data_IF_988738507349
#
_entry.id   IF_988738507349
#
_cell.length_a   1.000
_cell.length_b   1.000
_cell.length_c   1.000
_cell.angle_alpha   90.00
_cell.angle_beta   90.00
_cell.angle_gamma   90.00
#
_symmetry.space_group_name_H-M   'P 1'
#
loop_
_entity.id
_entity.type
_entity.pdbx_description
1 polymer ?
#
# COMPACT_ATOMS: atom_id res chain seq x y z
N UNK A 1 -39.68 13.69 -7.58
CA UNK A 1 -38.06 13.80 -8.56
C UNK A 1 -36.88 13.50 -7.61
N UNK A 2 -36.45 12.57 -8.49
CA UNK A 2 -35.47 11.67 -7.83
C UNK A 2 -33.93 12.33 -7.58
N UNK A 3 -32.81 12.70 -7.12
CA UNK A 3 -31.76 13.03 -7.00
C UNK A 3 -30.89 11.85 -7.04
N UNK A 4 -30.68 11.48 -7.79
CA UNK A 4 -29.31 10.33 -8.08
C UNK A 4 -28.17 11.41 -8.02
N UNK A 5 -27.15 11.46 -6.64
CA UNK A 5 -26.06 11.76 -7.09
C UNK A 5 -24.88 11.33 -6.43
N UNK A 6 -24.67 10.83 -7.90
CA UNK A 6 -23.50 9.60 -8.47
C UNK A 6 -22.18 10.49 -7.32
N UNK A 7 -21.84 9.02 -6.50
CA UNK A 7 -20.72 9.10 -6.01
C UNK A 7 -19.21 8.91 -6.69
N UNK A 8 -18.77 9.77 -7.15
CA UNK A 8 -17.43 9.75 -8.00
C UNK A 8 -16.59 9.37 -7.30
N UNK A 9 -15.85 7.78 -7.57
CA UNK A 9 -14.86 7.03 -6.52
C UNK A 9 -13.93 8.04 -7.50
N UNK A 10 -13.12 8.15 -6.70
CA UNK A 10 -11.55 9.03 -7.20
C UNK A 10 -10.40 7.92 -7.77
N UNK A 11 -10.68 6.85 -8.46
CA UNK A 11 -9.53 6.65 -8.95
C UNK A 11 -8.49 7.43 -9.18
N UNK A 12 -7.68 7.12 -8.27
CA UNK A 12 -6.22 7.71 -8.46
C UNK A 12 -5.51 6.93 -9.55
N UNK A 13 -5.31 7.33 -11.05
CA UNK A 13 -4.52 7.18 -12.34
C UNK A 13 -2.82 7.10 -12.03
N UNK A 14 -2.55 6.14 -11.33
CA UNK A 14 -1.20 5.79 -11.33
C UNK A 14 -0.93 6.40 -12.85
N UNK A 15 -0.22 7.55 -13.39
CA UNK A 15 0.64 8.02 -14.59
C UNK A 15 1.31 6.54 -14.74
N UNK A 16 1.28 6.00 -15.36
CA UNK A 16 1.98 4.88 -15.93
C UNK A 16 2.95 5.14 -16.76
N UNK A 17 4.01 5.99 -16.53
CA UNK A 17 5.26 6.19 -17.57
C UNK A 17 6.28 4.95 -17.89
N UNK A 18 5.35 4.49 -18.79
CA UNK A 18 6.33 3.03 -19.35
C UNK A 18 7.40 4.05 -20.47
N UNK A 19 8.15 3.87 -19.69
CA UNK A 19 9.71 3.80 -20.54
C UNK A 19 10.02 2.54 -21.61
N UNK A 20 9.66 2.65 -22.59
CA UNK A 20 9.55 1.29 -23.64
C UNK A 20 11.53 1.49 -23.96
N UNK A 21 12.09 1.23 -23.03
CA UNK A 21 13.44 1.11 -23.32
C UNK A 21 13.05 -0.63 -24.38
N UNK A 22 13.59 -0.70 -25.53
CA UNK A 22 13.38 -1.44 -26.46
C UNK A 22 14.58 -2.41 -26.40
N UNK A 23 14.67 -3.74 -25.51
CA UNK A 23 15.19 -4.05 -25.67
C UNK A 23 15.29 -5.29 -26.60
N UNK A 24 15.87 -4.33 -27.73
CA UNK A 24 16.53 -5.22 -28.93
C UNK A 24 17.34 -6.79 -28.07
N UNK A 25 16.83 -7.88 -28.35
CA UNK A 25 17.73 -9.33 -28.19
C UNK A 25 17.92 -9.46 -30.07
N UNK A 26 18.86 -8.62 -30.68
CA UNK A 26 19.94 -9.06 -31.35
C UNK A 26 20.58 -10.03 -31.10
N UNK A 27 20.51 -11.36 -31.96
CA UNK A 27 21.34 -12.77 -31.29
C UNK A 27 22.50 -12.87 -32.33
N UNK A 28 23.46 -12.03 -31.64
CA UNK A 28 25.11 -12.39 -32.41
C UNK A 28 25.84 -12.38 -31.17
N UNK A 29 26.04 -14.06 -31.18
CA UNK A 29 27.24 -14.62 -30.02
C UNK A 29 28.18 -14.20 -29.88
N UNK A 30 28.86 -13.39 -28.84
CA UNK A 30 30.11 -13.09 -28.40
C UNK A 30 30.80 -14.47 -28.14
N UNK A 31 31.56 -14.71 -28.97
CA UNK A 31 32.75 -15.63 -28.73
C UNK A 31 33.60 -15.00 -27.59
N UNK A 32 33.19 -15.95 -26.37
CA UNK A 32 33.59 -15.75 -25.04
C UNK A 32 34.97 -16.06 -25.20
N UNK A 33 35.85 -15.16 -25.22
CA UNK A 33 37.85 -15.29 -25.13
C UNK A 33 38.06 -15.50 -23.21
N UNK A 34 38.37 -17.09 -23.01
CA UNK A 34 39.23 -17.25 -22.22
C UNK A 34 39.87 -16.19 -21.51
N UNK A 35 39.67 -15.74 -20.87
CA UNK A 35 40.93 -15.13 -19.52
C UNK A 35 40.98 -15.78 -17.99
N UNK A 36 42.09 -15.67 -17.62
CA UNK A 36 42.59 -16.72 -16.53
C UNK A 36 42.06 -15.65 -14.81
N UNK A 37 41.76 -16.67 -14.09
CA UNK A 37 42.28 -16.55 -12.35
C UNK A 37 42.94 -15.37 -11.96
N UNK A 38 42.01 -14.51 -11.22
CA UNK A 38 43.05 -13.98 -9.85
C UNK A 38 41.92 -14.01 -9.06
N UNK A 39 42.13 -14.19 -7.89
CA UNK A 39 41.05 -14.79 -6.49
C UNK A 39 41.71 -13.14 -5.93
N UNK A 40 40.28 -12.27 -5.24
CA UNK A 40 40.21 -11.97 -4.05
C UNK A 40 38.88 -12.23 -3.82
N UNK A 41 38.69 -12.51 -2.76
CA UNK A 41 37.29 -13.19 -2.09
C UNK A 41 37.40 -11.86 -0.73
N UNK A 42 36.36 -10.84 -1.25
CA UNK A 42 36.21 -9.73 -0.52
C UNK A 42 34.95 -10.32 0.05
N UNK A 43 34.44 -10.77 1.25
CA UNK A 43 33.67 -11.89 2.03
C UNK A 43 31.93 -9.91 2.01
N UNK A 44 31.11 -9.68 1.24
CA UNK A 44 29.93 -8.77 0.99
C UNK A 44 29.19 -9.47 2.59
N UNK A 45 29.26 -7.99 3.60
CA UNK A 45 29.08 -8.28 4.54
C UNK A 45 26.81 -8.50 4.48
N UNK A 46 26.67 -9.54 4.28
CA UNK A 46 25.00 -8.97 4.10
C UNK A 46 24.54 -8.83 5.73
N UNK A 47 24.36 -7.77 6.40
CA UNK A 47 23.52 -7.36 7.55
C UNK A 47 22.70 -8.02 7.38
N UNK A 48 21.97 -8.94 8.05
CA UNK A 48 21.08 -9.61 8.52
C UNK A 48 19.65 -8.53 9.02
N UNK A 49 18.90 -7.78 8.67
CA UNK A 49 17.97 -6.92 9.21
C UNK A 49 17.40 -7.72 10.05
N UNK A 50 17.43 -7.20 11.09
CA UNK A 50 16.51 -7.65 12.24
C UNK A 50 15.52 -7.39 12.25
N UNK A 51 14.49 -8.73 12.47
CA UNK A 51 12.66 -8.19 12.70
C UNK A 51 12.40 -7.20 13.66
N UNK A 52 12.57 -5.61 13.27
CA UNK A 52 11.55 -4.57 14.50
C UNK A 52 10.89 -5.48 14.85
N UNK A 53 10.85 -5.05 16.22
CA UNK A 53 9.66 -5.65 17.29
C UNK A 53 8.98 -4.26 16.50
N UNK A 54 7.29 -4.54 16.19
CA UNK A 54 6.43 -3.52 15.92
C UNK A 54 5.95 -3.12 17.48
N UNK A 55 5.73 -1.60 17.38
CA UNK A 55 5.82 -0.85 18.72
C UNK A 55 4.06 -1.08 18.89
N UNK A 56 3.86 -0.88 20.21
CA UNK A 56 2.23 -1.03 20.57
C UNK A 56 0.68 -0.10 19.30
N UNK A 57 1.48 1.08 19.26
CA UNK A 57 0.71 1.37 17.77
C UNK A 57 0.33 0.42 17.16
N UNK A 58 1.46 -0.11 16.24
CA UNK A 58 1.14 -0.71 15.32
C UNK A 58 0.76 -2.04 16.11
N UNK A 59 0.43 -2.77 16.60
CA UNK A 59 -0.49 -4.24 17.38
C UNK A 59 -2.03 -3.43 17.15
N UNK A 60 -2.00 -2.46 17.67
CA UNK A 60 -3.43 -1.87 17.80
C UNK A 60 -3.85 -1.23 16.57
N UNK A 61 -2.87 -1.46 15.56
CA UNK A 61 -3.78 -1.21 13.90
C UNK A 61 -4.69 -2.31 13.63
N UNK A 62 -5.94 -1.63 13.58
CA UNK A 62 -7.09 -2.77 12.89
C UNK A 62 -5.87 -3.17 11.77
N UNK A 63 -6.03 -4.71 11.82
CA UNK A 63 -5.83 -5.35 10.20
C UNK A 63 -7.12 -5.27 9.34
N UNK A 64 -6.54 -5.28 8.00
CA UNK A 64 -7.06 -4.85 6.64
C UNK A 64 -8.35 -6.50 6.89
N UNK A 65 -9.92 -6.43 6.59
CA UNK A 65 -10.40 -6.79 5.86
C UNK A 65 -10.15 -8.14 5.17
N UNK A 66 -10.65 -9.41 5.33
CA UNK A 66 -10.44 -10.44 4.60
C UNK A 66 -11.28 -10.10 3.16
N UNK A 67 -10.47 -10.93 1.87
CA UNK A 67 -10.99 -10.55 0.63
C UNK A 67 -12.80 -11.87 0.94
N UNK A 68 -13.57 -11.59 0.20
CA UNK A 68 -14.53 -12.36 -0.45
C UNK A 68 -13.98 -14.19 -0.41
N UNK A 69 -13.18 -14.31 -1.17
CA UNK A 69 -12.89 -15.51 -1.10
C UNK A 69 -11.92 -16.27 -0.25
N UNK A 70 -11.09 -14.97 0.63
CA UNK A 70 -10.72 -15.47 1.97
C UNK A 70 -11.67 -16.07 3.16
N UNK A 71 -12.79 -14.98 3.10
CA UNK A 71 -13.74 -15.91 3.70
C UNK A 71 -14.39 -16.84 3.17
N UNK A 72 -14.80 -17.47 2.17
CA UNK A 72 -14.78 -18.77 1.87
C UNK A 72 -13.85 -19.80 1.82
N UNK A 73 -12.82 -19.37 1.69
CA UNK A 73 -11.51 -20.33 2.23
C UNK A 73 -11.55 -20.35 3.68
N UNK A 74 -11.71 -19.75 4.62
CA UNK A 74 -11.87 -20.29 5.53
C UNK A 74 -12.60 -21.05 6.19
N UNK A 75 -13.94 -20.84 5.43
CA UNK A 75 -15.13 -22.00 5.91
C UNK A 75 -14.82 -23.41 5.43
N UNK A 76 -14.64 -23.06 4.18
CA UNK A 76 -14.21 -24.70 3.50
C UNK A 76 -13.26 -25.14 4.21
N UNK A 77 -12.14 -24.37 4.18
CA UNK A 77 -11.00 -24.93 5.20
C UNK A 77 -10.84 -25.71 6.61
N UNK A 78 -12.46 -24.90 7.50
CA UNK A 78 -12.67 -25.56 8.34
C UNK A 78 -13.67 -26.64 7.99
N UNK A 79 -14.10 -26.89 7.48
CA UNK A 79 -15.01 -28.22 6.89
C UNK A 79 -14.12 -29.06 6.48
N UNK A 80 -13.26 -28.56 5.69
CA UNK A 80 -11.99 -29.81 5.16
C UNK A 80 -10.61 -29.95 6.19
N UNK A 81 -10.89 -29.52 7.61
CA UNK A 81 -9.95 -29.46 8.46
C UNK A 81 -10.32 -31.08 9.00
N UNK A 82 -11.27 -31.99 8.67
CA UNK A 82 -11.99 -32.80 9.13
C UNK A 82 -11.37 -34.32 8.46
N UNK A 83 -10.59 -33.50 7.76
CA UNK A 83 -9.86 -34.42 6.28
C UNK A 83 -8.68 -33.71 6.36
N UNK A 84 -7.36 -35.13 6.70
CA UNK A 84 -5.74 -34.50 6.94
C UNK A 84 -5.68 -34.07 5.23
N UNK A 85 -6.01 -33.01 5.02
CA UNK A 85 -5.45 -32.60 3.59
C UNK A 85 -4.15 -31.36 4.01
N UNK A 86 -3.05 -31.88 3.10
CA UNK A 86 -1.95 -30.60 2.85
C UNK A 86 -2.91 -29.17 2.72
N UNK A 87 -1.97 -27.90 3.22
CA UNK A 87 -2.59 -26.39 2.89
C UNK A 87 -2.73 -26.28 1.43
N UNK A 88 -1.71 -26.24 0.94
CA UNK A 88 -1.60 -26.37 -0.62
C UNK A 88 -2.48 -26.83 -1.43
N UNK A 89 -2.77 -28.47 -1.27
CA UNK A 89 -3.68 -28.85 -1.64
C UNK A 89 -4.99 -28.56 -1.68
N UNK A 90 -5.62 -28.34 -0.67
CA UNK A 90 -6.39 -28.01 0.19
C UNK A 90 -7.11 -26.51 -0.80
N UNK A 91 -6.14 -25.32 -1.02
CA UNK A 91 -6.54 -24.33 -1.37
C UNK A 91 -6.56 -24.41 -3.02
N UNK A 92 -5.79 -25.18 -3.81
CA UNK A 92 -6.42 -25.52 -4.91
C UNK A 92 -7.54 -26.18 -5.03
N UNK A 93 -8.31 -26.71 -4.15
CA UNK A 93 -9.67 -27.39 -4.30
C UNK A 93 -10.13 -26.24 -4.27
N UNK A 94 -10.42 -25.89 -3.01
CA UNK A 94 -11.41 -24.71 -2.91
C UNK A 94 -11.55 -23.56 -3.95
N UNK A 95 -10.08 -23.11 -4.65
CA UNK A 95 -9.75 -22.33 -5.55
C UNK A 95 -10.74 -22.74 -7.05
N UNK A 96 -10.63 -23.82 -6.89
CA UNK A 96 -11.45 -24.27 -8.01
C UNK A 96 -12.99 -24.71 -8.17
N UNK A 97 -13.43 -24.99 -6.96
CA UNK A 97 -15.03 -24.84 -6.55
C UNK A 97 -15.22 -23.29 -6.60
N UNK A 98 -14.49 -22.61 -6.14
CA UNK A 98 -14.99 -21.06 -6.00
C UNK A 98 -15.07 -20.49 -7.39
N UNK A 99 -14.25 -21.32 -8.22
CA UNK A 99 -14.64 -20.19 -9.95
C UNK A 99 -15.79 -21.36 -10.04
N UNK A 100 -16.38 -22.14 -9.77
CA UNK A 100 -17.24 -23.12 -10.41
C UNK A 100 -18.98 -22.69 -9.42
N UNK A 101 -18.56 -22.07 -8.34
CA UNK A 101 -19.74 -21.28 -7.06
C UNK A 101 -20.86 -20.54 -8.08
N UNK A 102 -21.97 -20.49 -7.53
CA UNK A 102 -23.05 -20.02 -8.12
C UNK A 102 -22.76 -18.03 -7.81
N UNK A 103 -23.26 -17.51 -8.89
CA UNK A 103 -22.54 -15.96 -8.07
C UNK A 103 -23.51 -15.31 -6.82
N UNK A 104 -25.11 -16.00 -6.90
CA UNK A 104 -25.41 -16.04 -5.19
C UNK A 104 -24.80 -16.25 -4.13
N UNK A 105 -23.25 -17.38 -4.03
CA UNK A 105 -22.64 -17.43 -3.18
C UNK A 105 -21.84 -16.42 -3.13
N UNK A 106 -21.03 -16.34 -4.47
CA UNK A 106 -20.11 -14.80 -4.62
C UNK A 106 -20.78 -13.83 -4.08
N UNK A 107 -21.89 -13.51 -4.37
CA UNK A 107 -22.24 -12.23 -3.91
C UNK A 107 -22.53 -12.42 -2.30
N UNK A 108 -23.13 -13.14 -1.55
CA UNK A 108 -23.02 -12.86 -0.52
C UNK A 108 -21.60 -12.83 0.41
N UNK A 109 -21.06 -13.58 -0.22
CA UNK A 109 -19.16 -13.28 -0.04
C UNK A 109 -18.74 -11.98 0.44
N UNK A 110 -18.98 -11.21 -0.89
CA UNK A 110 -19.08 -9.88 -1.54
C UNK A 110 -19.49 -8.85 -0.23
N UNK A 111 -20.43 -9.21 -0.07
CA UNK A 111 -22.14 -8.58 0.98
C UNK A 111 -20.46 -8.36 2.48
N UNK A 112 -20.37 -9.47 2.77
CA UNK A 112 -19.52 -9.68 3.81
C UNK A 112 -18.56 -9.24 4.03
N UNK A 113 -17.84 -8.98 2.97
CA UNK A 113 -16.44 -7.99 2.79
C UNK A 113 -16.61 -6.65 2.83
N UNK A 114 -17.57 -6.48 2.34
CA UNK A 114 -18.09 -4.94 2.03
C UNK A 114 -18.69 -4.69 3.62
N UNK A 115 -19.31 -5.27 4.45
CA UNK A 115 -19.64 -5.02 5.64
C UNK A 115 -18.27 -5.48 6.70
N UNK A 116 -17.25 -6.18 6.68
CA UNK A 116 -16.49 -6.41 7.27
C UNK A 116 -15.49 -5.01 7.07
N UNK A 117 -15.42 -4.57 5.65
CA UNK A 117 -14.82 -3.03 5.21
C UNK A 117 -14.81 -2.14 5.64
N UNK A 118 -17.09 -1.84 6.26
CA UNK A 118 -17.16 -0.41 6.92
C UNK A 118 -16.89 -0.62 8.31
N UNK A 119 -16.95 -1.84 8.86
CA UNK A 119 -16.34 -1.69 10.10
C UNK A 119 -14.46 -1.49 10.46
N UNK A 120 -13.72 -2.34 9.47
CA UNK A 120 -12.37 -2.01 9.31
C UNK A 120 -12.15 -0.42 9.33
N UNK A 121 -12.71 0.24 8.28
CA UNK A 121 -12.85 1.59 8.45
C UNK A 121 -13.18 2.63 9.45
N UNK A 122 -14.24 2.46 10.41
CA UNK A 122 -14.52 2.76 11.21
C UNK A 122 -13.36 2.44 12.99
N UNK A 123 -12.87 1.38 12.64
CA UNK A 123 -12.02 1.26 14.19
C UNK A 123 -10.64 1.78 13.01
N UNK A 124 -10.68 2.18 11.84
CA UNK A 124 -9.05 2.71 11.40
C UNK A 124 -9.49 4.44 11.71
N UNK A 125 -10.41 4.79 12.03
CA UNK A 125 -10.88 6.43 12.11
C UNK A 125 -10.42 6.29 13.69
N UNK A 126 -11.17 5.39 14.25
CA UNK A 126 -10.71 5.52 15.75
C UNK A 126 -9.39 5.22 16.33
N UNK A 127 -8.52 4.75 15.45
CA UNK A 127 -7.01 4.04 15.65
C UNK A 127 -5.95 5.23 15.20
N UNK A 128 -6.60 6.06 14.03
CA UNK A 128 -5.67 7.59 13.75
C UNK A 128 -6.05 8.57 14.70
N UNK A 129 -7.62 8.67 15.03
CA UNK A 129 -7.63 9.52 15.75
C UNK A 129 -7.28 9.50 17.30
N UNK A 130 -6.90 8.12 17.54
CA UNK A 130 -6.13 7.71 19.08
C UNK A 130 -4.27 7.75 18.85
N UNK A 131 -3.86 7.69 17.29
CA UNK A 131 -3.02 7.62 17.18
C UNK A 131 -2.34 8.57 16.08
N UNK A 132 -2.25 10.20 16.26
CA UNK A 132 -2.06 10.76 15.28
C UNK A 132 -0.91 10.95 14.79
N UNK A 133 0.07 10.88 13.30
CA UNK A 133 1.52 10.98 13.25
C UNK A 133 1.82 11.97 13.67
N UNK A 134 3.11 11.91 14.00
CA UNK A 134 3.99 12.99 14.48
C UNK A 134 4.16 13.71 13.01
N UNK A 135 3.79 14.64 13.11
CA UNK A 135 4.43 15.39 11.79
C UNK A 135 5.48 16.27 12.49
N UNK A 136 6.73 16.57 11.49
CA UNK A 136 7.45 17.19 11.63
C UNK A 136 7.14 18.78 11.73
N UNK A 137 7.97 20.11 12.45
CA UNK A 137 7.25 21.16 11.97
C UNK A 137 7.21 21.68 10.42
N UNK A 138 8.13 21.17 9.69
CA UNK A 138 8.07 21.63 8.11
C UNK A 138 6.94 20.73 7.57
N UNK A 139 6.71 19.49 8.17
CA UNK A 139 5.32 19.01 7.13
C UNK A 139 3.95 19.39 7.90
N UNK A 140 4.00 19.98 9.01
CA UNK A 140 3.10 20.53 9.58
C UNK A 140 2.86 21.92 8.93
N UNK A 141 3.70 22.85 8.65
CA UNK A 141 3.99 24.34 7.75
C UNK A 141 3.18 23.70 6.05
N UNK A 142 3.92 22.71 5.66
CA UNK A 142 3.40 22.25 4.10
C UNK A 142 2.00 21.77 4.21
N UNK A 143 1.77 20.80 5.08
CA UNK A 143 0.13 20.40 5.00
C UNK A 143 -0.78 22.11 6.02
N UNK A 144 -0.20 22.87 6.35
CA UNK A 144 -1.41 23.83 6.73
C UNK A 144 -1.66 25.03 5.43
N UNK A 145 -0.29 25.43 4.43
CA UNK A 145 0.21 26.13 3.41
C UNK A 145 -0.77 24.56 2.03
N UNK A 146 -1.07 24.04 1.69
CA UNK A 146 -1.52 23.13 0.86
C UNK A 146 -2.75 23.15 1.21
N UNK A 147 -3.94 22.65 2.49
CA UNK A 147 -4.84 23.24 2.96
C UNK A 147 -5.23 24.31 2.78
N UNK A 148 -4.58 25.78 2.65
CA UNK A 148 -5.27 27.37 2.12
C UNK A 148 -4.56 27.51 0.41
N UNK A 149 -4.12 26.84 0.01
CA UNK A 149 -3.39 26.86 -1.67
C UNK A 149 -5.05 26.26 -2.17
N UNK A 150 -5.36 25.02 -1.60
CA UNK A 150 -7.23 24.45 -2.30
C UNK A 150 -6.74 23.58 -3.88
N UNK A 151 -5.47 23.09 -3.96
CA UNK A 151 -4.93 22.77 -5.06
C UNK A 151 -5.88 21.69 -5.66
N UNK A 152 -6.30 21.87 -6.89
CA UNK A 152 -7.38 20.87 -6.94
C UNK A 152 -6.93 20.05 -8.71
N UNK A 153 -5.93 20.98 -9.25
CA UNK A 153 -4.84 19.71 -10.46
C UNK A 153 -3.56 19.37 -10.05
N UNK A 154 -3.90 18.16 -10.59
CA UNK A 154 -2.27 17.49 -10.83
C UNK A 154 -1.12 18.37 -11.05
N UNK A 155 -1.28 18.71 -12.09
CA UNK A 155 -0.14 19.86 -12.83
C UNK A 155 0.41 21.02 -11.89
N UNK A 156 -0.61 21.20 -10.93
CA UNK A 156 0.07 22.40 -10.41
C UNK A 156 0.39 22.01 -8.44
N UNK A 157 0.35 20.81 -8.38
CA UNK A 157 0.80 19.77 -7.32
C UNK A 157 2.70 20.24 -7.28
N UNK A 158 3.39 20.00 -8.14
CA UNK A 158 4.98 20.00 -8.57
C UNK A 158 5.48 21.79 -8.24
N UNK A 159 4.84 22.85 -8.55
CA UNK A 159 4.93 23.88 -8.59
C UNK A 159 4.53 24.57 -6.97
N UNK A 160 3.24 24.12 -6.70
CA UNK A 160 2.56 24.86 -5.10
C UNK A 160 3.97 24.03 -4.46
N UNK A 161 4.18 22.67 -4.14
CA UNK A 161 5.26 22.11 -3.51
C UNK A 161 6.85 22.60 -3.99
N UNK A 162 7.24 23.19 -4.55
CA UNK A 162 8.34 24.21 -4.70
C UNK A 162 8.26 25.59 -3.98
N UNK A 163 6.74 26.29 -4.29
CA UNK A 163 6.31 27.42 -3.55
C UNK A 163 6.50 27.49 -2.40
N UNK A 164 5.43 26.11 -1.73
CA UNK A 164 5.81 26.21 -0.22
C UNK A 164 7.43 25.34 0.32
N UNK A 165 8.17 25.03 -0.21
CA UNK A 165 9.62 24.46 -0.02
C UNK A 165 10.46 26.22 0.24
N UNK A 166 10.24 26.90 -0.91
CA UNK A 166 10.84 28.01 -0.53
C UNK A 166 10.27 29.29 -0.07
N UNK A 167 9.07 29.13 0.53
CA UNK A 167 8.28 29.63 1.77
C UNK A 167 8.85 29.05 3.29
N UNK A 168 9.38 28.27 3.10
CA UNK A 168 9.74 27.34 4.43
C UNK A 168 11.06 27.99 4.72
N UNK A 169 12.10 27.98 3.27
CA UNK A 169 13.57 28.26 3.38
C UNK A 169 13.32 30.05 3.96
N UNK A 170 12.46 30.72 3.73
CA UNK A 170 12.45 32.40 3.96
C UNK A 170 12.18 32.42 5.29
N UNK A 171 11.08 31.37 6.12
CA UNK A 171 11.08 31.13 7.51
C UNK A 171 12.67 31.43 8.76
N UNK A 172 12.65 32.41 9.57
CA UNK A 172 13.63 32.02 10.59
C UNK A 172 13.57 30.96 11.59
N UNK A 173 14.73 30.66 11.82
CA UNK A 173 14.85 29.32 12.98
C UNK A 173 13.75 29.20 13.90
N UNK A 174 13.32 30.89 15.02
CA UNK A 174 11.94 30.35 15.62
C UNK A 174 11.01 29.93 15.22
N UNK A 175 10.49 30.71 14.27
CA UNK A 175 9.54 30.62 13.82
C UNK A 175 9.19 29.05 13.00
N UNK A 176 10.46 28.51 12.62
CA UNK A 176 10.41 27.20 12.23
C UNK A 176 10.23 26.03 13.63
N UNK A 177 10.75 26.63 14.76
CA UNK A 177 10.39 25.75 15.95
C UNK A 177 9.02 26.12 16.52
N UNK A 178 8.63 27.05 16.09
CA UNK A 178 7.16 27.03 16.72
C UNK A 178 6.58 26.38 15.75
N UNK A 179 6.61 25.74 14.62
CA UNK A 179 5.64 25.40 13.91
C UNK A 179 6.17 23.45 14.60
N UNK A 180 7.43 23.22 14.74
CA UNK A 180 7.73 21.90 15.82
C UNK A 180 6.32 21.37 16.95
N UNK A 181 6.17 23.02 17.54
CA UNK A 181 5.24 22.78 18.72
C UNK A 181 3.77 22.67 18.51
N UNK A 182 3.61 23.66 17.45
CA UNK A 182 1.88 23.52 17.07
C UNK A 182 1.56 22.06 16.80
#
# INVERSE_FOLDING_TARGET
MLNIVSKISSRVVRSSLVLTTTRSFATASPVFKEAKASSSSVPKDTKKKGKKKKSQKELDKPRRPMSAFSLYYKEMRTELGKVDTAPTAAMKQIAEKWREESEEVKEKYSELKEEAKEEYDKKLAEWKAKYPPKLSGYNKFVKANFNKASVTSAAELPAESKRIAALWGKLSPEQKKEWSNK
#
